data_IF_975534052293
#
_entry.id   IF_975534052293
#
_cell.length_a   1.000
_cell.length_b   1.000
_cell.length_c   1.000
_cell.angle_alpha   90.00
_cell.angle_beta   90.00
_cell.angle_gamma   90.00
#
_symmetry.space_group_name_H-M   'P 1'
#
loop_
_entity.id
_entity.type
_entity.pdbx_description
1 polymer ?
#
# COMPACT_ATOMS: atom_id res chain seq x y z
N UNK A 1 -10.92 -35.24 -32.85
CA UNK A 1 -12.10 -34.51 -32.37
C UNK A 1 -10.81 -34.55 -30.77
N UNK A 2 -9.96 -33.15 -30.90
CA UNK A 2 -9.22 -33.29 -29.52
C UNK A 2 -9.74 -32.51 -28.67
N UNK A 3 -10.59 -33.29 -27.90
CA UNK A 3 -11.21 -32.93 -26.34
C UNK A 3 -10.38 -32.14 -25.12
N UNK A 4 -9.92 -30.79 -25.30
CA UNK A 4 -9.74 -29.59 -24.61
C UNK A 4 -10.60 -29.68 -23.51
N UNK A 5 -9.60 -30.53 -22.47
CA UNK A 5 -10.51 -30.27 -20.93
C UNK A 5 -9.66 -29.05 -20.67
N UNK A 6 -10.64 -28.26 -19.92
CA UNK A 6 -9.41 -27.18 -19.13
C UNK A 6 -8.91 -27.90 -17.80
N UNK A 7 -7.87 -27.60 -17.69
CA UNK A 7 -6.97 -27.84 -16.32
C UNK A 7 -7.98 -27.55 -15.39
N UNK A 8 -8.41 -28.48 -14.30
CA UNK A 8 -8.78 -27.40 -13.22
C UNK A 8 -7.57 -26.74 -12.84
N UNK A 9 -8.01 -25.65 -12.48
CA UNK A 9 -7.02 -24.38 -11.86
C UNK A 9 -7.64 -24.64 -10.29
N UNK A 10 -7.21 -25.75 -9.45
CA UNK A 10 -7.32 -26.05 -8.01
C UNK A 10 -5.85 -26.21 -8.21
N UNK A 11 -6.19 -25.95 -6.49
CA UNK A 11 -5.46 -25.29 -5.12
C UNK A 11 -3.76 -25.74 -5.31
N UNK A 12 -4.06 -26.84 -6.38
CA UNK A 12 -2.60 -27.99 -5.69
C UNK A 12 -1.45 -27.36 -6.82
N UNK A 13 -1.30 -26.87 -7.60
CA UNK A 13 -0.23 -26.76 -9.01
C UNK A 13 -0.07 -25.32 -8.37
N UNK A 14 0.43 -24.92 -6.91
CA UNK A 14 1.29 -23.82 -6.34
C UNK A 14 2.60 -24.39 -6.66
N UNK A 15 3.39 -24.03 -7.53
CA UNK A 15 5.01 -24.68 -7.91
C UNK A 15 5.45 -23.12 -7.38
N UNK A 16 5.96 -22.66 -6.06
CA UNK A 16 7.10 -21.73 -6.12
C UNK A 16 8.20 -21.79 -6.64
N UNK A 17 8.69 -22.26 -7.68
CA UNK A 17 9.66 -21.61 -8.71
C UNK A 17 9.18 -21.05 -9.53
N UNK A 18 8.12 -20.81 -10.13
CA UNK A 18 7.13 -20.42 -11.07
C UNK A 18 6.21 -18.60 -10.97
N UNK A 19 6.66 -17.45 -11.75
CA UNK A 19 5.79 -16.85 -11.27
C UNK A 19 4.59 -16.88 -11.93
N UNK A 20 3.53 -17.67 -11.58
CA UNK A 20 2.11 -18.21 -11.23
C UNK A 20 1.11 -16.71 -11.28
N UNK A 21 0.26 -16.76 -12.50
CA UNK A 21 -0.80 -15.75 -12.61
C UNK A 21 -1.43 -16.16 -11.30
N UNK A 22 -1.28 -15.36 -10.16
CA UNK A 22 -2.81 -15.40 -8.93
C UNK A 22 -3.63 -15.10 -9.66
N UNK A 23 -4.99 -15.76 -10.25
CA UNK A 23 -6.11 -15.18 -10.02
C UNK A 23 -7.19 -15.01 -8.79
N UNK A 24 -6.70 -13.56 -8.65
CA UNK A 24 -7.47 -13.20 -6.98
C UNK A 24 -9.06 -12.53 -7.31
N UNK A 25 -9.25 -12.90 -8.29
CA UNK A 25 -10.93 -12.45 -9.06
C UNK A 25 -11.45 -14.37 -8.01
N UNK A 26 -11.05 -14.99 -8.79
CA UNK A 26 -11.31 -16.69 -8.48
C UNK A 26 -11.23 -16.69 -7.10
N UNK A 27 -10.04 -16.67 -6.90
CA UNK A 27 -10.08 -16.81 -4.90
C UNK A 27 -11.02 -16.06 -4.09
N UNK A 28 -11.25 -14.93 -4.51
CA UNK A 28 -11.50 -14.09 -3.30
C UNK A 28 -13.37 -13.97 -3.53
N UNK A 29 -13.96 -15.25 -5.32
CA UNK A 29 -15.08 -15.38 -4.93
C UNK A 29 -15.56 -16.82 -4.00
N UNK A 30 -14.76 -17.34 -4.81
CA UNK A 30 -15.16 -19.14 -4.18
C UNK A 30 -14.36 -19.47 -3.14
N UNK A 31 -13.24 -18.28 -2.26
CA UNK A 31 -13.03 -19.27 -1.23
C UNK A 31 -12.80 -18.59 0.28
N UNK A 32 -12.70 -18.96 1.14
CA UNK A 32 -13.16 -18.14 2.84
C UNK A 32 -12.07 -17.54 2.78
N UNK A 33 -11.96 -16.19 3.28
CA UNK A 33 -11.01 -14.96 3.18
C UNK A 33 -9.44 -15.78 4.45
N UNK A 34 -9.59 -16.38 5.24
CA UNK A 34 -8.67 -16.83 6.40
C UNK A 34 -7.67 -17.71 5.93
N UNK A 35 -8.33 -18.71 4.73
CA UNK A 35 -7.18 -19.75 3.81
C UNK A 35 -6.74 -18.94 2.81
N UNK A 36 -7.27 -18.10 2.26
CA UNK A 36 -6.77 -17.02 1.35
C UNK A 36 -5.60 -16.57 2.36
N UNK A 37 -5.29 -15.79 3.18
CA UNK A 37 -4.89 -14.66 3.87
C UNK A 37 -3.58 -15.56 4.57
N UNK A 38 -4.26 -17.26 4.69
CA UNK A 38 -2.87 -18.03 5.11
C UNK A 38 -1.86 -18.17 3.66
N UNK A 39 -2.56 -18.40 2.91
CA UNK A 39 -2.16 -18.75 1.66
C UNK A 39 -1.00 -17.70 0.92
N UNK A 40 -1.49 -16.02 1.37
CA UNK A 40 -1.06 -15.07 0.56
C UNK A 40 0.51 -15.19 1.64
N UNK A 41 0.36 -15.41 3.17
CA UNK A 41 1.50 -15.40 4.02
C UNK A 41 2.53 -16.49 3.52
N UNK A 42 2.41 -17.34 3.62
CA UNK A 42 2.79 -18.40 2.86
C UNK A 42 3.66 -18.65 2.20
N UNK A 43 3.15 -17.92 0.71
CA UNK A 43 3.40 -18.05 -0.93
C UNK A 43 4.83 -16.55 -0.54
N UNK A 44 4.98 -15.81 0.52
CA UNK A 44 5.65 -14.30 0.80
C UNK A 44 6.80 -15.19 1.24
N UNK A 45 6.44 -15.65 2.57
CA UNK A 45 7.68 -16.70 2.81
C UNK A 45 8.58 -17.35 1.60
N UNK A 46 7.93 -18.20 0.98
CA UNK A 46 8.53 -19.04 -0.37
C UNK A 46 8.90 -18.23 -1.14
N UNK A 47 8.68 -16.77 -1.56
CA UNK A 47 9.36 -15.90 -2.74
C UNK A 47 10.94 -15.56 -1.64
N UNK A 48 11.73 -16.58 -1.95
CA UNK A 48 13.42 -15.24 -1.63
C UNK A 48 14.24 -14.51 -2.50
N UNK A 49 12.96 -14.18 -3.69
CA UNK A 49 13.68 -13.25 -4.61
C UNK A 49 13.31 -11.72 -4.19
N UNK A 50 14.53 -11.05 -3.49
CA UNK A 50 14.29 -9.86 -2.80
C UNK A 50 13.85 -8.60 -3.95
N UNK A 51 13.36 -9.48 -5.20
CA UNK A 51 13.50 -7.94 -6.50
C UNK A 51 12.10 -8.60 -7.44
N UNK A 52 11.32 -9.67 -6.68
CA UNK A 52 10.27 -10.16 -7.05
C UNK A 52 9.04 -9.51 -5.98
N UNK A 53 7.93 -9.40 -6.97
CA UNK A 53 6.98 -8.79 -6.40
C UNK A 53 6.15 -10.30 -5.34
N UNK A 54 5.95 -9.99 -4.17
CA UNK A 54 5.53 -11.24 -3.43
C UNK A 54 3.75 -11.35 -3.74
N UNK A 55 3.34 -12.58 -3.19
CA UNK A 55 1.87 -12.38 -3.04
C UNK A 55 1.10 -11.36 -2.84
N UNK A 56 1.37 -10.68 -1.99
CA UNK A 56 0.41 -9.28 -0.82
C UNK A 56 0.99 -8.10 -1.90
N UNK A 57 2.26 -8.15 -2.48
CA UNK A 57 2.35 -7.03 -3.36
C UNK A 57 1.36 -6.83 -4.63
N UNK A 58 1.22 -8.51 -5.38
CA UNK A 58 0.60 -8.52 -6.57
C UNK A 58 -0.65 -8.50 -5.83
N UNK A 59 -1.57 -8.71 -4.78
CA UNK A 59 -2.55 -8.38 -4.15
C UNK A 59 -3.23 -6.89 -4.28
N UNK A 60 -2.05 -5.92 -3.96
CA UNK A 60 -2.29 -4.41 -3.36
C UNK A 60 -2.35 -4.01 -4.83
N UNK A 61 -1.47 -4.82 -6.41
CA UNK A 61 -1.82 -3.94 -7.42
C UNK A 61 -3.26 -4.76 -7.84
N UNK A 62 -3.68 -5.76 -7.35
CA UNK A 62 -5.00 -6.02 -7.83
C UNK A 62 -5.96 -5.21 -7.38
N UNK A 63 -5.88 -4.70 -5.97
CA UNK A 63 -6.65 -4.20 -5.05
C UNK A 63 -6.64 -2.65 -5.87
N UNK A 64 -5.77 -2.09 -6.39
CA UNK A 64 -5.71 -0.82 -6.65
C UNK A 64 -5.93 -0.73 -8.06
N UNK A 65 -5.90 -1.92 -8.89
CA UNK A 65 -6.54 -1.75 -10.44
C UNK A 65 -7.91 -1.74 -9.96
N UNK A 66 -8.77 -2.71 -9.49
CA UNK A 66 -9.97 -2.78 -9.37
C UNK A 66 -10.34 -1.44 -8.80
N UNK A 67 -10.08 -0.53 -7.86
CA UNK A 67 -10.45 0.62 -7.55
C UNK A 67 -9.96 1.41 -8.93
N UNK A 68 -8.92 1.53 -9.01
CA UNK A 68 -8.77 2.66 -10.66
C UNK A 68 -9.97 2.45 -11.30
N UNK A 69 -10.63 1.27 -11.82
CA UNK A 69 -11.23 1.21 -12.88
C UNK A 69 -12.55 1.08 -12.44
N UNK A 70 -12.72 1.26 -11.02
CA UNK A 70 -14.40 1.57 -10.60
C UNK A 70 -14.61 3.48 -10.72
N UNK A 71 -15.74 3.79 -10.08
CA UNK A 71 -16.26 4.98 -9.89
C UNK A 71 -15.62 5.85 -8.79
N UNK A 72 -15.87 7.18 -9.46
CA UNK A 72 -15.35 8.41 -8.77
C UNK A 72 -15.73 8.54 -7.20
N UNK A 73 -15.20 8.52 -6.21
CA UNK A 73 -15.85 8.50 -4.59
C UNK A 73 -15.44 9.59 -3.85
N UNK A 74 -16.25 10.97 -4.07
CA UNK A 74 -15.72 12.23 -3.93
C UNK A 74 -16.09 12.23 -2.29
N UNK A 75 -15.37 11.96 -1.57
CA UNK A 75 -15.70 12.13 0.33
C UNK A 75 -15.07 13.69 0.25
N UNK A 76 -14.77 14.32 -1.15
CA UNK A 76 -14.45 16.03 -0.71
C UNK A 76 -13.58 16.43 -1.75
N UNK A 77 -13.55 17.72 -2.30
CA UNK A 77 -13.44 18.12 -3.36
C UNK A 77 -11.73 18.13 -3.77
N UNK A 78 -11.24 18.58 -2.80
CA UNK A 78 -9.87 18.11 -2.76
C UNK A 78 -9.22 16.86 -2.62
N UNK A 79 -9.41 15.91 -2.15
CA UNK A 79 -9.06 14.29 -1.84
C UNK A 79 -10.13 13.91 -2.75
N UNK A 80 -9.95 13.61 -4.10
CA UNK A 80 -11.15 12.12 -5.11
C UNK A 80 -10.41 11.26 -4.76
N UNK A 81 -11.23 10.39 -4.60
CA UNK A 81 -10.75 8.74 -4.80
C UNK A 81 -11.85 7.90 -5.70
N UNK A 82 -11.37 6.81 -5.75
CA UNK A 82 -12.27 5.55 -6.41
C UNK A 82 -12.57 4.52 -5.72
N UNK A 83 -13.85 3.88 -5.72
CA UNK A 83 -13.94 2.80 -5.19
C UNK A 83 -14.63 1.53 -6.14
N UNK A 84 -14.58 0.51 -6.05
CA UNK A 84 -14.22 -0.89 -7.24
C UNK A 84 -16.47 -0.92 -7.10
N UNK A 85 -16.11 -1.13 -8.14
CA UNK A 85 -17.93 -1.39 -8.95
C UNK A 85 -18.72 -3.00 -7.78
N UNK A 86 -17.39 -3.83 -7.44
CA UNK A 86 -17.89 -4.72 -6.97
C UNK A 86 -17.45 -4.29 -5.29
N UNK A 87 -18.43 -4.68 -5.01
CA UNK A 87 -18.58 -4.15 -3.38
C UNK A 87 -18.53 -5.09 -2.56
N UNK A 88 -18.69 -6.07 -2.85
CA UNK A 88 -18.52 -7.43 -2.02
C UNK A 88 -16.70 -7.80 -2.24
N UNK A 89 -16.19 -7.56 -2.99
CA UNK A 89 -15.02 -7.48 -3.06
C UNK A 89 -14.27 -6.42 -2.84
N UNK A 90 -14.73 -5.11 -2.95
CA UNK A 90 -13.88 -4.16 -1.76
C UNK A 90 -13.94 -4.77 -0.54
N UNK A 91 -15.25 -4.86 0.25
CA UNK A 91 -15.56 -5.33 1.74
C UNK A 91 -14.47 -6.27 1.47
N UNK A 92 -14.38 -7.62 1.13
CA UNK A 92 -13.24 -8.55 1.34
C UNK A 92 -12.15 -8.19 0.97
N UNK A 93 -11.60 -7.33 0.47
CA UNK A 93 -10.15 -6.67 0.07
C UNK A 93 -10.14 -5.99 1.87
N UNK A 94 -10.87 -5.01 2.07
CA UNK A 94 -10.71 -4.47 3.25
C UNK A 94 -10.38 -5.53 4.54
N UNK A 95 -11.04 -6.63 4.71
CA UNK A 95 -10.99 -7.48 5.69
C UNK A 95 -9.55 -8.03 5.29
N UNK A 96 -8.34 -8.69 4.10
CA UNK A 96 -7.76 -8.96 4.18
C UNK A 96 -7.10 -8.34 4.18
N UNK A 97 -6.85 -6.38 4.47
CA UNK A 97 -5.80 -5.45 4.44
C UNK A 97 -5.95 -4.88 5.80
N UNK A 98 -6.92 -5.01 6.53
CA UNK A 98 -7.23 -4.26 7.82
C UNK A 98 -7.27 -5.34 8.93
N UNK A 99 -7.67 -6.47 9.06
CA UNK A 99 -7.55 -7.47 9.92
C UNK A 99 -6.84 -9.22 9.94
N UNK A 100 -6.86 -9.16 8.32
CA UNK A 100 -6.12 -10.61 7.59
C UNK A 100 -4.74 -10.92 7.50
N UNK A 101 -4.15 -9.99 7.07
CA UNK A 101 -2.72 -9.54 6.52
C UNK A 101 -1.69 -8.83 7.47
N UNK A 102 -2.22 -9.00 8.36
CA UNK A 102 -1.87 -7.91 9.63
C UNK A 102 -0.69 -8.88 10.31
N UNK A 103 0.69 -8.30 10.55
CA UNK A 103 1.59 -7.08 10.79
C UNK A 103 1.94 -7.37 8.80
N UNK A 104 1.79 -8.00 8.08
CA UNK A 104 2.82 -8.68 7.20
C UNK A 104 2.57 -7.75 5.96
N UNK A 105 1.23 -7.10 5.84
CA UNK A 105 0.88 -6.06 4.61
C UNK A 105 1.59 -4.95 5.17
N UNK A 106 1.63 -4.21 6.07
CA UNK A 106 1.80 -2.69 6.51
C UNK A 106 3.35 -2.01 5.34
N UNK A 107 4.42 -2.94 5.86
CA UNK A 107 5.73 -2.83 4.67
C UNK A 107 5.36 -3.08 3.31
N UNK A 108 4.24 -3.15 2.80
CA UNK A 108 3.93 -3.48 1.27
C UNK A 108 2.87 -2.41 1.47
N UNK A 109 2.33 -1.97 1.81
CA UNK A 109 1.36 -0.46 1.38
C UNK A 109 2.59 0.62 1.71
N UNK A 110 3.30 0.87 2.85
CA UNK A 110 4.46 1.66 2.97
C UNK A 110 5.15 1.54 1.48
N UNK A 111 5.34 0.86 1.24
CA UNK A 111 6.57 0.68 0.28
C UNK A 111 5.55 1.31 -1.50
N UNK A 112 4.08 0.62 -1.44
CA UNK A 112 3.31 1.50 -2.14
C UNK A 112 2.91 2.68 -2.07
N UNK A 113 2.80 3.08 -1.41
CA UNK A 113 3.22 4.69 -1.31
C UNK A 113 4.20 5.50 -1.68
N UNK A 114 5.33 4.69 -1.28
CA UNK A 114 6.24 5.62 -1.10
C UNK A 114 6.98 5.58 -2.94
N UNK A 115 6.73 4.37 -3.41
CA UNK A 115 7.28 4.16 -5.15
C UNK A 115 7.09 5.52 -5.57
N UNK A 116 5.27 5.34 -5.39
CA UNK A 116 5.30 6.70 -7.04
C UNK A 116 5.24 6.75 -7.96
N UNK A 117 4.54 5.20 -8.52
CA UNK A 117 4.61 4.73 -9.88
C UNK A 117 3.76 5.93 -10.99
N UNK A 118 2.37 5.83 -9.82
CA UNK A 118 1.46 6.69 -10.89
C UNK A 118 1.41 7.95 -10.21
N UNK A 119 0.44 8.23 -10.28
CA UNK A 119 -0.71 9.81 -10.21
C UNK A 119 -0.16 10.03 -8.61
N UNK A 120 -0.01 11.26 -7.76
CA UNK A 120 -0.33 10.93 -6.15
C UNK A 120 -1.59 10.67 -5.94
N UNK A 121 -2.82 11.36 -6.45
CA UNK A 121 -4.10 10.83 -6.11
C UNK A 121 -4.64 9.62 -6.75
N UNK A 122 -3.94 8.17 -6.85
CA UNK A 122 -4.13 7.53 -6.86
C UNK A 122 -3.43 6.51 -5.81
N UNK A 123 -3.01 7.01 -4.83
CA UNK A 123 -2.67 6.64 -3.53
C UNK A 123 -3.84 6.83 -2.74
N UNK A 124 -4.66 7.59 -2.94
CA UNK A 124 -5.58 8.02 -2.28
C UNK A 124 -6.97 6.62 -2.91
N UNK A 125 -7.02 5.97 -3.78
CA UNK A 125 -7.88 4.33 -3.68
C UNK A 125 -7.60 4.01 -3.05
N UNK A 126 -6.33 3.40 -2.87
CA UNK A 126 -5.51 2.24 -1.75
C UNK A 126 -5.83 3.01 -0.75
N UNK A 127 -5.88 4.01 -0.01
CA UNK A 127 -5.87 4.28 1.04
C UNK A 127 -6.93 4.05 1.48
N UNK A 128 -8.27 4.36 1.04
CA UNK A 128 -9.33 4.12 0.68
C UNK A 128 -9.66 2.82 1.50
N UNK A 129 -9.01 1.96 0.87
CA UNK A 129 -9.46 0.61 1.48
C UNK A 129 -9.00 0.47 3.22
N UNK A 130 -7.93 1.30 3.63
CA UNK A 130 -7.42 0.99 4.98
C UNK A 130 -8.29 2.21 6.15
N UNK A 131 -8.54 1.06 7.04
CA UNK A 131 -9.46 1.41 8.23
C UNK A 131 -8.67 1.34 9.40
N UNK A 132 -7.75 0.38 9.64
CA UNK A 132 -7.22 0.14 10.87
C UNK A 132 -6.29 0.86 11.59
N UNK A 133 -6.36 1.29 12.62
CA UNK A 133 -5.60 2.57 13.63
C UNK A 133 -4.42 2.16 13.22
N UNK A 134 -3.78 0.74 13.54
CA UNK A 134 -2.24 0.26 13.44
C UNK A 134 -1.40 0.39 11.91
N UNK A 135 -2.17 0.36 10.82
CA UNK A 135 -1.74 0.98 9.76
C UNK A 135 -1.54 2.25 9.26
N UNK A 136 -2.35 2.92 10.07
CA UNK A 136 -2.65 4.51 9.74
C UNK A 136 -1.52 5.04 10.71
N UNK A 137 -1.28 4.52 12.44
CA UNK A 137 0.17 4.54 12.62
C UNK A 137 1.58 4.51 12.04
N UNK A 138 1.08 3.19 11.56
CA UNK A 138 2.49 2.79 11.12
C UNK A 138 2.83 4.07 9.83
N UNK A 139 1.73 4.45 8.93
CA UNK A 139 1.62 5.93 7.76
C UNK A 139 2.43 6.99 8.66
N UNK A 140 1.72 7.12 9.65
CA UNK A 140 2.15 8.84 10.70
C UNK A 140 3.59 8.50 11.05
N UNK A 141 4.20 7.71 11.55
CA UNK A 141 5.37 6.97 12.07
C UNK A 141 6.50 7.23 10.56
N UNK A 142 5.90 6.60 9.62
CA UNK A 142 7.07 6.87 8.36
C UNK A 142 7.07 7.94 7.66
N UNK A 143 5.39 9.03 7.94
CA UNK A 143 5.89 10.19 7.57
C UNK A 143 6.46 11.20 8.37
N UNK A 144 6.80 10.80 10.00
CA UNK A 144 7.69 11.43 10.82
C UNK A 144 9.59 11.28 10.27
N UNK A 145 9.21 10.09 10.12
CA UNK A 145 10.48 10.00 9.49
C UNK A 145 11.15 10.59 8.20
N UNK A 146 10.07 10.53 7.16
CA UNK A 146 11.29 11.38 6.21
C UNK A 146 10.96 12.47 6.44
N UNK A 147 10.32 13.46 7.15
CA UNK A 147 10.09 14.45 7.40
C UNK A 147 11.21 14.92 8.18
N UNK A 148 12.01 14.30 9.11
CA UNK A 148 13.11 14.31 9.71
C UNK A 148 14.32 14.61 8.81
N UNK A 149 14.13 13.26 7.47
CA UNK A 149 15.30 13.59 7.25
C UNK A 149 15.27 14.47 5.98
N UNK A 150 14.43 15.61 5.62
CA UNK A 150 14.28 16.31 4.43
C UNK A 150 15.38 17.80 5.27
N UNK A 151 15.79 17.30 6.63
CA UNK A 151 16.81 18.57 6.76
C UNK A 151 17.85 18.11 6.98
N UNK A 152 18.20 16.86 6.69
CA UNK A 152 19.58 16.13 6.63
C UNK A 152 20.06 16.67 5.22
N UNK A 153 21.49 17.65 5.64
CA UNK A 153 22.83 17.80 4.88
C UNK A 153 23.22 16.84 4.26
N UNK A 154 23.54 15.55 4.35
CA UNK A 154 24.23 14.72 3.85
C UNK A 154 23.22 13.96 3.16
N UNK A 155 23.47 13.97 1.50
CA UNK A 155 22.67 13.91 0.64
C UNK A 155 22.33 12.11 0.44
N UNK A 156 23.19 10.94 0.90
CA UNK A 156 23.25 10.04 0.65
C UNK A 156 22.42 9.33 2.22
N UNK A 157 22.56 9.89 3.50
CA UNK A 157 22.58 9.63 4.50
C UNK A 157 21.03 10.25 4.56
N UNK A 158 20.42 11.37 3.63
CA UNK A 158 19.22 11.76 3.59
C UNK A 158 18.09 11.13 2.86
N UNK A 159 18.23 10.08 2.07
CA UNK A 159 17.59 9.50 1.21
C UNK A 159 17.72 8.01 1.60
N UNK A 160 18.42 7.41 2.64
CA UNK A 160 19.18 6.29 3.00
C UNK A 160 17.08 5.48 3.33
N UNK A 161 16.57 5.96 4.24
CA UNK A 161 15.07 5.36 4.98
C UNK A 161 14.12 5.61 3.71
N UNK A 162 13.95 6.32 3.20
CA UNK A 162 13.13 6.23 1.87
C UNK A 162 13.21 4.90 1.33
N UNK A 163 14.79 5.44 0.49
CA UNK A 163 15.37 3.39 -0.36
C UNK A 163 14.78 2.55 0.72
N UNK A 164 15.01 2.54 2.20
CA UNK A 164 15.26 1.21 2.73
C UNK A 164 12.83 0.87 2.52
N UNK A 165 12.63 2.02 2.81
CA UNK A 165 11.28 1.76 2.58
C UNK A 165 10.38 1.29 0.99
N UNK A 166 11.38 2.16 0.04
CA UNK A 166 10.75 2.02 -1.50
C UNK A 166 11.53 0.21 -1.58
N UNK A 167 12.09 -0.41 -0.89
CA UNK A 167 13.19 -1.42 -0.88
C UNK A 167 13.88 -1.37 -2.57
N UNK A 168 14.49 0.12 -2.46
CA UNK A 168 15.32 0.41 -3.44
C UNK A 168 17.53 0.00 -2.76
N UNK A 169 18.02 -0.11 -3.70
CA UNK A 169 19.38 -0.44 -3.56
C UNK A 169 19.91 1.00 -2.72
N UNK A 170 20.56 0.60 -2.00
CA UNK A 170 21.38 2.13 -1.07
C UNK A 170 22.29 2.75 -1.87
N UNK A 171 22.86 2.08 -3.29
CA UNK A 171 23.42 2.43 -3.82
C UNK A 171 22.48 3.23 -5.09
N UNK A 172 21.30 3.23 -5.43
CA UNK A 172 20.85 3.89 -6.37
C UNK A 172 20.32 4.94 -6.52
N UNK A 173 20.27 5.65 -7.58
CA UNK A 173 20.37 6.98 -7.85
C UNK A 173 19.15 7.66 -6.80
N UNK A 174 19.49 8.67 -6.26
CA UNK A 174 18.79 9.59 -5.30
C UNK A 174 17.01 10.13 -5.66
N UNK A 175 17.26 10.02 -7.12
CA UNK A 175 16.10 11.05 -7.63
C UNK A 175 14.47 10.83 -7.36
N UNK A 176 14.59 9.63 -7.20
CA UNK A 176 13.27 8.91 -6.65
C UNK A 176 13.38 8.59 -5.65
N UNK A 177 14.04 8.96 -4.73
CA UNK A 177 14.38 8.71 -3.14
C UNK A 177 14.12 9.83 -2.07
N UNK A 178 13.53 10.80 -2.87
CA UNK A 178 13.79 12.11 -2.62
C UNK A 178 12.56 12.14 -0.86
N UNK A 179 13.38 12.44 0.46
CA UNK A 179 12.57 12.54 1.75
C UNK A 179 11.18 13.57 1.29
N UNK A 180 11.23 14.81 0.41
CA UNK A 180 10.75 15.99 0.54
C UNK A 180 9.50 14.97 -0.20
N UNK A 181 9.52 14.73 -1.12
CA UNK A 181 8.88 14.19 -2.30
C UNK A 181 7.75 12.87 -1.29
N UNK A 182 8.22 12.44 -0.79
CA UNK A 182 7.45 10.95 0.08
C UNK A 182 7.21 11.54 1.35
N UNK A 183 7.53 12.55 2.21
CA UNK A 183 7.06 12.91 3.16
C UNK A 183 5.63 13.71 2.46
N UNK A 184 5.65 14.74 1.22
CA UNK A 184 4.21 15.31 1.01
C UNK A 184 3.45 14.15 0.53
N UNK A 185 3.57 13.20 0.07
CA UNK A 185 2.92 12.35 -0.07
C UNK A 185 2.20 11.63 1.08
N UNK A 186 3.13 11.11 1.79
CA UNK A 186 2.55 10.78 2.97
C UNK A 186 1.59 11.22 3.98
N UNK A 187 1.74 12.95 3.72
CA UNK A 187 0.95 13.98 4.14
C UNK A 187 -0.24 13.97 3.68
N UNK A 188 -0.33 13.66 2.58
CA UNK A 188 -1.67 13.84 1.61
C UNK A 188 -2.57 12.78 2.00
N UNK A 189 -1.85 11.62 1.94
CA UNK A 189 -2.81 10.15 2.82
C UNK A 189 -3.22 10.65 3.88
N UNK A 190 -2.25 10.82 5.03
CA UNK A 190 -3.07 11.61 6.26
C UNK A 190 -3.90 12.46 6.34
N UNK A 191 -4.01 13.77 5.47
CA UNK A 191 -4.79 14.62 5.75
C UNK A 191 -6.27 14.14 5.00
N UNK A 192 -5.89 13.36 3.99
CA UNK A 192 -7.19 12.35 3.54
C UNK A 192 -7.66 11.46 4.82
N UNK A 193 -7.21 11.00 5.50
CA UNK A 193 -7.50 10.32 6.85
C UNK A 193 -8.22 10.93 7.54
N UNK A 194 -7.83 12.00 7.76
CA UNK A 194 -8.63 12.77 9.08
C UNK A 194 -9.72 13.31 8.26
N UNK A 195 -10.07 13.42 7.10
CA UNK A 195 -11.32 13.61 6.60
C UNK A 195 -12.44 12.28 6.39
N UNK A 196 -11.47 11.20 5.99
CA UNK A 196 -13.02 9.93 5.71
C UNK A 196 -13.07 9.71 7.42
N UNK A 197 -12.33 9.40 8.69
CA UNK A 197 -12.58 9.08 9.79
C UNK A 197 -12.09 9.84 10.71
N UNK A 198 -12.43 9.97 12.13
CA UNK A 198 -11.27 10.14 13.50
C UNK A 198 -10.24 9.58 13.53
N UNK A 199 -8.88 10.51 13.36
CA UNK A 199 -7.60 9.94 13.91
C UNK A 199 -7.11 10.38 14.92
N UNK A 200 -7.58 11.55 15.49
CA UNK A 200 -7.42 12.53 16.67
C UNK A 200 -6.23 11.74 17.02
N UNK A 201 -7.14 10.58 17.86
CA UNK A 201 -5.91 9.71 18.86
C UNK A 201 -4.62 8.93 18.13
N UNK A 202 -4.49 9.23 17.07
CA UNK A 202 -3.26 9.03 16.48
C UNK A 202 -2.41 9.77 16.33
N UNK A 203 -2.79 10.82 15.45
CA UNK A 203 -2.37 12.69 15.38
C UNK A 203 -3.04 12.99 14.82
N UNK A 204 -2.72 14.81 14.79
CA UNK A 204 -3.39 16.00 14.77
C UNK A 204 -3.23 16.85 13.86
N UNK A 205 -3.55 17.78 13.00
CA UNK A 205 -3.57 18.03 12.04
C UNK A 205 -2.01 19.50 12.12
N UNK A 206 -1.66 19.67 13.24
CA UNK A 206 -1.12 20.31 13.65
C UNK A 206 0.54 19.26 13.39
N UNK A 207 0.21 18.27 13.60
CA UNK A 207 1.65 17.21 13.91
C UNK A 207 2.23 16.96 11.91
N UNK A 208 1.27 16.99 11.39
CA UNK A 208 1.17 16.83 9.83
C UNK A 208 1.70 18.29 9.11
N UNK A 209 1.90 19.05 9.78
CA UNK A 209 2.02 20.31 8.88
C UNK A 209 4.35 19.93 8.56
N UNK A 210 4.01 20.27 7.18
CA UNK A 210 5.69 20.77 7.26
C UNK A 210 6.41 21.83 7.66
N UNK A 211 5.75 22.31 7.51
CA UNK A 211 6.01 24.09 8.10
C UNK A 211 5.62 24.73 9.29
N UNK A 212 6.14 25.53 9.85
CA UNK A 212 5.25 26.40 10.94
C UNK A 212 6.23 27.58 11.11
N UNK A 213 5.67 28.56 11.17
CA UNK A 213 6.34 30.00 11.07
C UNK A 213 7.21 29.85 12.57
N UNK A 214 8.48 30.01 12.58
CA UNK A 214 8.85 30.58 14.11
C UNK A 214 8.56 32.23 14.52
N UNK A 215 7.66 31.62 15.53
CA UNK A 215 7.47 32.91 16.25
C UNK A 215 8.12 33.74 16.67
N UNK A 216 8.18 34.45 15.94
CA UNK A 216 9.62 35.82 16.26
C UNK A 216 9.42 35.76 17.53
N UNK A 217 10.50 35.48 18.39
CA UNK A 217 10.89 35.50 19.55
C UNK A 217 11.42 37.02 19.70
#
# INVERSE_FOLDING_TARGET
MNTFKPKKDSLENIDPSKSQLINFEKILKEEKLEAVAEKLIESTFAEQHLMRKDAIDRLIDFAFFKAQTGEYYIIHMAYPTKRMHDREMEEKIKKLFNDLLYPEIVLRLLKFFARNVYDPDSNLYLANLIESDEIIRSIYDTFKLFKKDIFITDKEKKTLNVKRIQQFSPHSEARLSSPLDACSRFKYILEFFMIKKDVSHIYKAEDIKMYSLANAS
#
